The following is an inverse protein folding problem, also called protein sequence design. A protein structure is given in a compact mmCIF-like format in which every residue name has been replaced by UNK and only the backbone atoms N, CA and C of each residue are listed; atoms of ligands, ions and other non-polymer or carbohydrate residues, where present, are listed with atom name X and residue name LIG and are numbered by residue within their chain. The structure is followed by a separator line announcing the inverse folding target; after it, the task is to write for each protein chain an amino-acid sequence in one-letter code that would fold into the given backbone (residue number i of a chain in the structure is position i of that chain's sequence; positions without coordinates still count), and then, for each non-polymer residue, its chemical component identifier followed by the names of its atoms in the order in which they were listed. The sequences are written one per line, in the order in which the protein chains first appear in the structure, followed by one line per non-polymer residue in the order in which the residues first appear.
data_IF_333475035777
#
_entry.id   IF_333475035777
#
_cell.length_a   1.000
_cell.length_b   1.000
_cell.length_c   1.000
_cell.angle_alpha   90.00
_cell.angle_beta   90.00
_cell.angle_gamma   90.00
#
_symmetry.space_group_name_H-M   'P 1'
#
loop_
_entity.id
_entity.type
_entity.pdbx_description
1 polymer ?
#
# COMPACT_ATOMS: atom_id res chain seq x y z
N UNK A 1 -2.62 18.49 4.59
CA UNK A 1 -1.60 18.94 3.71
C UNK A 1 -0.99 18.40 2.79
N UNK A 2 -1.85 19.14 1.34
CA UNK A 2 -1.66 18.29 -0.04
C UNK A 2 -0.19 18.71 -0.09
N UNK A 3 0.92 17.67 -0.64
CA UNK A 3 1.65 18.01 -0.91
C UNK A 3 1.65 17.84 -2.83
N UNK A 4 1.91 19.02 -3.60
CA UNK A 4 1.86 18.66 -4.80
C UNK A 4 3.30 18.56 -5.41
N UNK A 5 3.60 17.24 -5.60
CA UNK A 5 5.09 16.73 -5.90
C UNK A 5 5.05 17.95 -7.84
N UNK A 6 5.33 18.59 -7.55
CA UNK A 6 5.41 19.49 -8.56
C UNK A 6 6.80 18.52 -9.61
N UNK A 7 6.46 17.50 -10.49
CA UNK A 7 7.34 16.47 -11.06
C UNK A 7 7.70 16.50 -12.53
N UNK A 8 8.57 17.76 -12.23
CA UNK A 8 9.60 17.85 -13.27
C UNK A 8 11.05 18.54 -12.72
N UNK A 9 11.56 17.76 -11.43
CA UNK A 9 12.45 17.42 -11.06
C UNK A 9 13.69 18.63 -10.95
N UNK A 10 13.42 19.62 -11.91
CA UNK A 10 14.52 20.67 -12.16
C UNK A 10 13.50 22.21 -11.71
N UNK A 11 12.35 22.43 -11.85
CA UNK A 11 11.68 23.75 -11.65
C UNK A 11 11.05 23.98 -10.26
N UNK A 12 11.34 23.24 -9.34
CA UNK A 12 10.78 23.09 -8.14
C UNK A 12 11.30 22.56 -6.97
N UNK A 13 12.15 23.02 -6.43
CA UNK A 13 12.59 22.90 -5.20
C UNK A 13 11.84 23.10 -4.23
N UNK A 14 12.15 22.22 -2.82
CA UNK A 14 11.36 22.70 -1.47
C UNK A 14 11.89 23.93 -1.20
N UNK A 15 11.26 25.18 -1.13
CA UNK A 15 11.54 26.16 -0.05
C UNK A 15 11.31 25.60 1.68
N UNK A 16 12.47 25.32 2.14
CA UNK A 16 12.29 25.24 3.37
C UNK A 16 12.68 26.96 4.35
N UNK A 17 11.63 26.78 4.56
CA UNK A 17 11.72 28.45 5.47
C UNK A 17 12.07 27.96 7.34
N UNK A 18 13.14 27.97 7.65
CA UNK A 18 13.53 28.13 9.28
C UNK A 18 13.59 28.81 9.57
N UNK A 19 13.29 29.06 10.89
CA UNK A 19 13.28 30.00 11.72
C UNK A 19 14.85 30.20 12.02
N UNK A 20 15.31 30.97 12.04
CA UNK A 20 16.94 31.29 12.16
C UNK A 20 16.95 32.28 13.68
N UNK A 21 17.57 31.25 14.57
CA UNK A 21 18.16 31.19 16.26
C UNK A 21 19.12 31.70 16.30
N UNK A 22 19.13 32.64 17.54
CA UNK A 22 20.11 33.08 17.83
C UNK A 22 21.33 31.56 19.34
N UNK A 23 22.02 31.95 19.62
CA UNK A 23 23.15 30.91 20.73
C UNK A 23 22.16 30.36 21.96
N UNK A 24 21.34 31.46 22.13
CA UNK A 24 20.39 31.26 23.18
C UNK A 24 19.11 30.84 22.77
N UNK A 25 18.87 30.07 21.72
CA UNK A 25 17.51 29.43 21.13
C UNK A 25 16.52 30.25 20.33
N UNK A 26 16.60 32.32 21.21
CA UNK A 26 15.74 33.02 20.35
C UNK A 26 15.94 32.96 19.35
N UNK A 27 14.69 33.03 18.57
CA UNK A 27 14.11 33.65 17.14
C UNK A 27 14.35 35.10 16.54
N UNK A 28 15.47 34.71 15.86
CA UNK A 28 16.33 36.24 15.58
C UNK A 28 15.71 36.90 13.76
N UNK A 29 15.00 35.42 13.65
CA UNK A 29 14.43 35.94 12.57
C UNK A 29 13.39 34.84 12.19
N UNK A 30 12.19 34.86 11.79
CA UNK A 30 11.13 33.86 11.39
C UNK A 30 11.39 33.17 10.48
N UNK A 31 12.40 33.51 9.49
CA UNK A 31 12.96 32.81 8.43
C UNK A 31 11.73 32.79 7.28
N UNK A 32 10.93 33.36 7.28
CA UNK A 32 9.77 33.58 5.98
C UNK A 32 10.37 34.68 5.20
N UNK A 33 11.07 33.90 4.20
CA UNK A 33 10.77 35.57 2.94
C UNK A 33 9.06 35.84 3.28
N UNK A 34 9.00 37.25 3.02
CA UNK A 34 7.94 37.80 2.92
C UNK A 34 7.21 37.24 1.53
N UNK A 35 6.89 36.22 1.44
CA UNK A 35 5.91 35.33 0.96
C UNK A 35 4.64 36.21 0.56
N UNK A 36 5.07 37.05 -0.04
CA UNK A 36 3.86 38.34 -0.95
C UNK A 36 3.46 37.23 -2.35
N UNK A 37 2.14 37.42 -2.14
CA UNK A 37 1.94 36.55 -3.37
C UNK A 37 2.31 37.76 -4.75
N UNK A 38 3.02 37.09 -5.43
CA UNK A 38 3.54 37.90 -6.98
C UNK A 38 3.06 37.23 -7.88
N UNK A 39 2.75 37.85 -8.72
CA UNK A 39 2.40 37.51 -10.04
C UNK A 39 3.67 36.85 -11.15
N UNK A 40 4.76 37.62 -10.36
CA UNK A 40 5.93 36.76 -11.28
C UNK A 40 6.48 35.50 -10.65
N UNK A 41 5.82 34.24 -11.66
CA UNK A 41 6.49 32.89 -11.02
C UNK A 41 7.79 32.41 -10.66
N UNK A 42 8.86 33.53 -11.46
CA UNK A 42 10.18 33.12 -11.53
C UNK A 42 10.91 33.67 -10.09
N UNK A 43 10.21 34.67 -9.61
CA UNK A 43 10.54 34.69 -8.06
C UNK A 43 11.01 33.72 -6.84
N UNK A 44 10.43 32.61 -7.32
CA UNK A 44 10.55 31.40 -6.30
C UNK A 44 11.12 30.19 -7.30
N UNK A 45 11.65 30.38 -8.39
CA UNK A 45 13.06 29.35 -9.18
C UNK A 45 13.88 29.00 -8.19
N UNK A 46 14.53 28.30 -8.42
CA UNK A 46 15.30 27.51 -7.74
C UNK A 46 16.27 27.61 -9.00
N UNK A 47 17.62 28.05 -8.40
CA UNK A 47 18.67 28.35 -9.49
C UNK A 47 19.49 27.33 -10.18
N UNK A 48 19.07 27.50 -11.46
CA UNK A 48 19.85 26.67 -12.55
C UNK A 48 21.27 25.78 -12.49
N UNK A 49 20.79 24.42 -12.49
CA UNK A 49 21.75 23.70 -11.62
C UNK A 49 21.33 23.11 -9.70
N UNK A 50 20.18 23.94 -9.45
CA UNK A 50 20.28 23.56 -8.18
C UNK A 50 19.38 22.18 -8.36
N UNK A 51 19.28 21.31 -8.98
CA UNK A 51 18.48 19.99 -8.58
C UNK A 51 18.61 19.28 -7.61
N UNK A 52 17.67 19.69 -5.93
CA UNK A 52 17.63 18.71 -5.35
C UNK A 52 17.38 17.16 -6.00
N UNK A 53 17.71 16.33 -5.03
CA UNK A 53 16.85 14.68 -5.31
C UNK A 53 15.36 15.23 -5.20
N UNK A 54 14.72 14.63 -6.01
CA UNK A 54 13.27 14.41 -6.07
C UNK A 54 12.64 12.89 -5.87
N UNK A 55 11.88 12.53 -5.22
CA UNK A 55 11.27 11.58 -5.11
C UNK A 55 9.96 11.60 -6.21
N UNK A 56 10.40 10.25 -7.54
CA UNK A 56 9.65 10.67 -8.49
C UNK A 56 8.60 9.19 -8.33
N UNK A 57 7.28 9.98 -8.03
CA UNK A 57 6.44 9.01 -8.70
C UNK A 57 5.39 9.14 -9.66
N UNK A 58 5.51 7.74 -10.75
CA UNK A 58 5.47 7.47 -11.79
C UNK A 58 4.12 6.34 -11.53
N UNK A 59 2.96 5.87 -13.02
CA UNK A 59 2.51 4.93 -13.27
C UNK A 59 3.08 4.39 -14.12
N UNK A 60 2.69 2.92 -13.92
CA UNK A 60 3.12 2.08 -15.35
C UNK A 60 2.36 2.60 -16.50
N UNK A 61 2.94 2.17 -17.85
CA UNK A 61 2.32 2.57 -18.85
C UNK A 61 1.17 1.65 -19.48
N UNK A 62 1.09 0.83 -18.92
CA UNK A 62 -0.04 -0.71 -18.88
C UNK A 62 -0.69 -0.81 -17.69
N UNK A 63 -1.14 0.11 -17.10
CA UNK A 63 -1.38 0.29 -15.79
C UNK A 63 -2.98 0.46 -15.89
N UNK A 64 -3.72 -1.05 -15.50
CA UNK A 64 -4.91 -0.99 -15.31
C UNK A 64 -5.72 -0.83 -14.00
N UNK A 65 -6.66 0.06 -14.29
CA UNK A 65 -7.92 0.55 -13.00
C UNK A 65 -7.89 -0.84 -12.17
N UNK A 66 -7.78 -1.06 -10.52
CA UNK A 66 -8.10 -2.28 -9.36
C UNK A 66 -9.81 -2.71 -10.14
N UNK A 67 -9.32 -4.36 -10.13
CA UNK A 67 -10.21 -4.94 -10.34
C UNK A 67 -9.93 -6.12 -10.08
N UNK A 68 -10.99 -7.33 -9.09
CA UNK A 68 -11.29 -8.42 -8.25
C UNK A 68 -12.38 -8.97 -9.34
N UNK A 69 -12.18 -10.09 -8.72
CA UNK A 69 -13.49 -11.44 -9.20
C UNK A 69 -13.50 -11.74 -8.05
N UNK A 70 -14.92 -11.89 -7.43
CA UNK A 70 -16.12 -12.31 -6.37
C UNK A 70 -16.68 -13.35 -6.89
N UNK A 71 -16.51 -14.68 -6.64
CA UNK A 71 -18.02 -15.46 -6.61
C UNK A 71 -18.67 -16.03 -4.93
N UNK A 72 -19.48 -16.38 -5.19
CA UNK A 72 -20.14 -16.83 -3.79
C UNK A 72 -20.89 -17.66 -3.81
N UNK A 73 -20.91 -18.99 -3.13
CA UNK A 73 -21.74 -19.88 -3.10
C UNK A 73 -22.40 -20.56 -1.81
N UNK A 74 -23.66 -20.60 -1.82
CA UNK A 74 -24.12 -21.32 -0.53
C UNK A 74 -25.24 -22.36 -1.02
N UNK A 75 -25.09 -23.35 -0.14
CA UNK A 75 -26.51 -24.43 0.00
C UNK A 75 -26.79 -24.10 1.67
N UNK A 76 -28.17 -24.60 1.41
CA UNK A 76 -28.68 -24.47 2.58
C UNK A 76 -29.78 -26.07 2.76
N UNK A 77 -29.48 -27.12 3.59
CA UNK A 77 -29.65 -27.97 3.78
C UNK A 77 -30.28 -27.92 5.15
N UNK A 78 -32.24 -28.69 5.11
CA UNK A 78 -32.71 -28.98 6.11
C UNK A 78 -33.36 -30.36 6.15
N UNK A 79 -32.91 -30.66 7.65
CA UNK A 79 -32.80 -31.90 7.80
C UNK A 79 -34.00 -32.61 8.79
N UNK A 80 -34.21 -33.56 9.01
CA UNK A 80 -35.53 -33.51 10.66
C UNK A 80 -35.87 -32.64 10.94
N UNK A 81 -36.41 -32.84 12.44
CA UNK A 81 -37.71 -32.24 13.10
C UNK A 81 -36.66 -30.76 13.49
N UNK A 82 -36.55 -29.71 12.54
CA UNK A 82 -36.17 -28.49 12.45
C UNK A 82 -34.50 -28.04 12.76
N UNK A 83 -34.01 -28.66 12.18
CA UNK A 83 -32.45 -28.78 11.56
C UNK A 83 -32.26 -27.72 10.37
N UNK A 84 -31.27 -27.32 10.25
CA UNK A 84 -31.00 -26.58 8.86
C UNK A 84 -29.23 -25.89 8.95
N UNK A 85 -28.75 -26.59 8.60
CA UNK A 85 -27.48 -26.68 8.03
C UNK A 85 -27.14 -25.40 7.09
N UNK A 86 -26.09 -24.73 7.02
CA UNK A 86 -25.57 -23.65 6.01
C UNK A 86 -24.60 -23.98 5.81
N UNK A 87 -23.84 -24.27 4.61
CA UNK A 87 -22.35 -23.93 4.18
C UNK A 87 -22.36 -22.71 2.94
N UNK A 88 -21.54 -21.92 2.99
CA UNK A 88 -21.38 -20.78 2.58
C UNK A 88 -19.74 -20.59 1.74
N UNK A 89 -19.50 -20.44 0.44
CA UNK A 89 -18.30 -20.18 0.37
C UNK A 89 -17.92 -18.97 -0.60
N UNK A 90 -16.81 -17.96 0.08
CA UNK A 90 -16.45 -16.68 -0.58
C UNK A 90 -15.33 -16.97 -1.31
N UNK A 91 -15.38 -16.90 -2.04
CA UNK A 91 -13.79 -16.67 -2.91
C UNK A 91 -13.75 -15.01 -3.84
N UNK A 92 -12.68 -14.85 -3.76
CA UNK A 92 -11.89 -13.71 -3.90
C UNK A 92 -10.61 -13.93 -4.70
N UNK A 93 -10.64 -13.14 -6.01
CA UNK A 93 -9.27 -12.97 -6.93
C UNK A 93 -9.07 -12.09 -7.21
N UNK A 94 -7.82 -11.25 -7.04
CA UNK A 94 -7.35 -9.78 -7.40
C UNK A 94 -7.18 -10.24 -8.88
N UNK A 95 -7.62 -9.70 -9.60
CA UNK A 95 -7.41 -9.31 -11.34
C UNK A 95 -6.45 -8.41 -11.71
N UNK A 96 -6.42 -7.17 -10.98
CA UNK A 96 -5.57 -6.13 -11.16
C UNK A 96 -5.25 -4.97 -9.71
N UNK A 97 -4.83 -5.88 -9.05
CA UNK A 97 -4.16 -5.28 -7.98
C UNK A 97 -2.86 -4.35 -7.62
N UNK A 98 -3.17 -3.03 -6.81
CA UNK A 98 -2.29 -2.04 -7.42
C UNK A 98 -1.16 -2.05 -5.94
N UNK A 99 -0.08 -2.31 -6.52
CA UNK A 99 1.05 -2.54 -5.46
C UNK A 99 2.31 -1.09 -6.29
N UNK A 100 2.95 -0.95 -5.13
CA UNK A 100 4.41 0.34 -5.50
C UNK A 100 5.69 -0.28 -5.98
N UNK A 101 5.95 0.07 -6.33
CA UNK A 101 7.43 -0.95 -6.48
C UNK A 101 8.42 0.56 -6.73
N UNK A 102 9.27 0.22 -5.82
CA UNK A 102 10.78 1.37 -6.34
C UNK A 102 11.86 0.74 -7.44
N UNK A 103 11.64 1.47 -8.24
CA UNK A 103 12.32 1.13 -9.44
C UNK A 103 13.82 1.57 -9.50
N UNK A 104 13.98 2.64 -8.24
CA UNK A 104 14.97 3.43 -8.34
C UNK A 104 15.97 3.02 -7.64
N UNK A 105 15.47 1.59 -6.62
CA UNK A 105 16.47 0.73 -5.75
C UNK A 105 17.03 -0.11 -6.81
N UNK A 106 18.66 -0.54 -6.79
CA UNK A 106 19.12 -1.46 -7.28
C UNK A 106 19.04 -2.45 -6.76
N UNK A 107 18.31 -3.42 -6.94
CA UNK A 107 18.34 -5.28 -7.02
C UNK A 107 19.83 -6.08 -6.59
N UNK A 108 20.37 -6.47 -5.71
CA UNK A 108 21.43 -7.07 -5.69
C UNK A 108 21.32 -8.43 -6.17
N UNK A 109 22.12 -9.33 -5.53
CA UNK A 109 22.20 -10.69 -5.70
C UNK A 109 21.85 -11.82 -4.53
N UNK A 110 22.09 -10.18 -3.36
CA UNK A 110 22.27 -10.65 -1.89
C UNK A 110 20.70 -10.86 -1.88
N UNK A 111 20.44 -11.65 -0.31
CA UNK A 111 19.23 -12.10 -0.05
C UNK A 111 19.45 -11.47 1.86
N UNK A 112 18.42 -10.85 2.57
CA UNK A 112 18.38 -10.85 3.83
C UNK A 112 17.82 -12.18 3.99
N UNK A 113 18.19 -13.56 5.60
CA UNK A 113 18.01 -14.06 5.47
C UNK A 113 17.39 -13.71 7.29
N UNK A 114 16.29 -13.48 7.44
CA UNK A 114 15.53 -13.55 8.72
C UNK A 114 15.66 -14.71 9.66
N UNK A 115 16.60 -15.80 9.50
CA UNK A 115 16.62 -16.94 10.13
C UNK A 115 15.35 -17.77 9.66
N UNK A 116 14.49 -17.67 9.53
CA UNK A 116 13.27 -18.66 8.87
C UNK A 116 13.37 -19.47 7.30
N UNK A 117 13.11 -20.54 7.73
CA UNK A 117 13.12 -21.39 6.24
C UNK A 117 11.55 -20.73 5.30
N UNK A 118 12.52 -20.02 4.26
CA UNK A 118 11.81 -19.56 3.38
C UNK A 118 11.15 -17.92 2.86
N UNK A 119 11.75 -17.38 4.22
CA UNK A 119 11.52 -16.08 4.02
C UNK A 119 12.68 -15.26 3.65
N UNK A 120 13.37 -15.88 2.49
CA UNK A 120 14.29 -14.69 1.94
C UNK A 120 14.10 -13.60 1.04
N UNK A 121 14.62 -12.27 1.51
CA UNK A 121 14.19 -11.33 1.34
C UNK A 121 14.90 -10.50 0.02
N UNK A 122 14.84 -10.24 -1.13
CA UNK A 122 15.80 -9.78 -1.89
C UNK A 122 16.45 -8.17 -1.08
N UNK A 123 17.99 -8.13 -1.18
CA UNK A 123 18.56 -6.94 -0.32
C UNK A 123 18.61 -6.15 -2.06
N UNK A 124 17.94 -4.76 -1.37
CA UNK A 124 18.10 -3.27 -2.63
C UNK A 124 19.47 -2.72 -1.52
N UNK A 125 20.11 -1.86 -2.89
CA UNK A 125 21.29 -1.51 -2.57
C UNK A 125 20.71 0.39 -2.88
N UNK A 126 20.67 1.17 -1.80
CA UNK A 126 20.21 2.37 -1.99
C UNK A 126 21.73 3.27 -3.03
N UNK A 127 22.24 2.78 -3.64
CA UNK A 127 23.24 3.01 -4.67
C UNK A 127 23.62 2.23 -5.54
N UNK A 128 24.13 3.03 -6.81
CA UNK A 128 24.70 2.17 -8.02
C UNK A 128 26.07 2.81 -8.28
N UNK A 129 26.97 1.96 -9.46
CA UNK A 129 27.56 2.55 -9.96
C UNK A 129 27.65 3.15 -11.16
N UNK A 130 27.94 4.26 -11.52
CA UNK A 130 27.92 4.37 -12.71
C UNK A 130 29.03 4.23 -13.57
N UNK A 131 28.96 4.77 -14.92
CA UNK A 131 29.66 4.04 -16.29
C UNK A 131 31.40 4.12 -15.60
N UNK A 132 31.64 5.24 -14.64
CA UNK A 132 32.89 5.61 -14.14
C UNK A 132 33.15 4.84 -13.07
N UNK A 133 32.46 3.98 -12.22
CA UNK A 133 32.45 3.20 -10.98
C UNK A 133 32.66 4.53 -9.83
N UNK A 134 31.87 5.40 -10.32
CA UNK A 134 31.42 6.07 -8.82
C UNK A 134 30.28 5.32 -8.56
N UNK A 135 29.88 5.78 -6.70
CA UNK A 135 28.70 4.96 -6.45
C UNK A 135 27.68 6.67 -6.56
N UNK A 136 26.86 6.63 -7.01
CA UNK A 136 26.04 7.36 -6.77
C UNK A 136 24.79 6.83 -6.03
N UNK A 137 24.20 7.58 -5.45
CA UNK A 137 23.04 7.46 -4.50
C UNK A 137 21.40 7.37 -5.48
N UNK A 138 20.76 6.31 -5.58
CA UNK A 138 19.71 5.96 -6.52
C UNK A 138 18.65 7.32 -5.65
N UNK A 139 17.85 7.61 -6.67
CA UNK A 139 16.32 8.01 -6.72
C UNK A 139 15.52 7.56 -5.86
N UNK A 140 14.68 8.22 -5.12
CA UNK A 140 13.45 7.19 -4.68
C UNK A 140 12.48 7.34 -6.07
N UNK A 141 12.30 6.50 -6.96
CA UNK A 141 11.33 6.21 -8.08
C UNK A 141 9.85 5.47 -8.03
N UNK A 142 9.06 5.88 -7.12
CA UNK A 142 8.04 4.40 -6.96
C UNK A 142 6.94 4.56 -7.87
N UNK A 143 6.78 3.60 -8.72
CA UNK A 143 6.17 3.09 -9.50
C UNK A 143 4.84 2.27 -9.26
N UNK A 144 3.86 3.06 -9.47
CA UNK A 144 2.54 2.16 -9.18
C UNK A 144 2.08 0.85 -10.62
N UNK A 145 1.90 0.12 -10.38
CA UNK A 145 2.18 -1.25 -10.75
C UNK A 145 0.79 -2.20 -10.41
N UNK A 146 0.24 -3.21 -11.69
CA UNK A 146 -0.83 -4.32 -11.33
C UNK A 146 -0.27 -5.33 -11.13
N UNK A 147 -0.71 -6.38 -10.12
CA UNK A 147 -0.40 -7.73 -10.16
C UNK A 147 -2.02 -8.35 -9.93
N UNK A 148 -1.61 -10.03 -10.23
CA UNK A 148 -3.27 -10.72 -9.99
C UNK A 148 -2.85 -11.66 -8.91
N UNK A 149 -1.61 -11.46 -8.09
CA UNK A 149 -1.16 -12.87 -6.90
C UNK A 149 -2.11 -12.70 -5.67
N UNK A 150 -2.78 -11.48 -5.63
CA UNK A 150 -3.80 -11.55 -4.26
C UNK A 150 -5.07 -12.99 -5.14
N UNK A 151 -5.49 -13.27 -2.87
CA UNK A 151 -6.78 -14.24 -3.49
C UNK A 151 -6.72 -14.17 -2.31
N UNK A 152 -8.26 -14.78 -1.77
CA UNK A 152 -9.09 -14.92 -0.35
C UNK A 152 -9.82 -15.73 -0.53
N UNK A 153 -9.95 -16.70 0.24
CA UNK A 153 -11.23 -17.90 0.62
C UNK A 153 -11.27 -17.83 1.91
N UNK A 154 -13.40 -17.98 1.80
CA UNK A 154 -13.55 -18.17 3.14
C UNK A 154 -14.37 -18.90 2.99
N UNK A 155 -14.78 -20.26 4.20
CA UNK A 155 -15.42 -20.77 4.03
C UNK A 155 -16.21 -20.77 5.39
N UNK A 156 -17.59 -20.66 5.77
CA UNK A 156 -18.88 -20.70 6.57
C UNK A 156 -19.68 -21.91 6.71
N UNK A 157 -19.69 -22.40 8.17
CA UNK A 157 -20.64 -23.72 8.45
C UNK A 157 -21.39 -23.10 9.40
N UNK A 158 -22.73 -23.37 9.25
CA UNK A 158 -23.57 -23.14 10.52
C UNK A 158 -24.43 -23.91 10.70
N UNK A 159 -25.13 -24.56 11.85
CA UNK A 159 -26.12 -25.28 11.87
C UNK A 159 -27.08 -24.91 12.97
N UNK A 160 -28.11 -24.63 12.57
CA UNK A 160 -28.99 -24.27 13.59
C UNK A 160 -30.22 -25.46 14.07
N UNK A 161 -30.52 -25.35 14.86
CA UNK A 161 -32.05 -26.31 15.57
C UNK A 161 -32.83 -24.95 16.46
N UNK A 162 -34.25 -25.60 15.94
CA UNK A 162 -35.33 -24.90 16.61
C UNK A 162 -36.11 -26.19 16.60
N UNK A 163 -36.41 -25.97 17.89
CA UNK A 163 -37.33 -27.16 18.59
C UNK A 163 -38.64 -26.53 18.88
N UNK A 164 -39.48 -27.80 17.76
CA UNK A 164 -40.88 -27.32 17.36
C UNK A 164 -41.60 -27.76 18.65
N UNK A 165 -41.13 -29.03 19.29
CA UNK A 165 -42.16 -29.65 19.91
C UNK A 165 -41.42 -30.32 21.19
N UNK A 166 -41.91 -30.56 22.11
CA UNK A 166 -41.30 -31.35 23.21
C UNK A 166 -40.72 -30.52 24.71
N UNK A 167 -40.39 -30.49 25.50
CA UNK A 167 -40.08 -29.59 26.70
C UNK A 167 -39.62 -28.50 26.08
N UNK A 168 -38.20 -28.23 25.18
CA UNK A 168 -37.93 -27.30 24.98
C UNK A 168 -38.38 -26.53 23.41
N UNK A 169 -39.79 -26.45 23.50
CA UNK A 169 -40.37 -26.25 22.44
C UNK A 169 -40.27 -24.67 22.50
N UNK A 170 -39.72 -23.85 21.49
CA UNK A 170 -39.54 -22.44 21.38
C UNK A 170 -38.08 -21.91 22.25
N UNK A 171 -37.21 -22.78 22.07
CA UNK A 171 -36.28 -22.51 22.20
C UNK A 171 -35.46 -23.03 20.43
N UNK A 172 -34.27 -21.80 20.10
CA UNK A 172 -33.55 -21.70 19.29
C UNK A 172 -32.56 -21.98 19.29
N UNK A 173 -31.68 -22.64 18.93
CA UNK A 173 -29.66 -22.90 18.86
C UNK A 173 -29.12 -22.56 17.56
N UNK A 174 -28.14 -21.56 17.47
CA UNK A 174 -27.40 -21.53 16.34
C UNK A 174 -26.11 -21.57 16.82
N UNK A 175 -25.06 -22.19 15.93
CA UNK A 175 -23.59 -22.14 15.86
C UNK A 175 -23.04 -21.94 14.65
N UNK A 176 -22.10 -21.54 14.63
CA UNK A 176 -21.38 -21.02 13.21
C UNK A 176 -19.60 -21.40 13.24
N UNK A 177 -19.23 -22.14 12.28
CA UNK A 177 -17.90 -21.99 12.12
C UNK A 177 -17.56 -21.54 11.24
N UNK A 178 -16.09 -20.26 10.77
CA UNK A 178 -15.77 -19.45 9.52
C UNK A 178 -14.37 -19.90 9.78
N UNK A 179 -13.74 -20.35 8.53
CA UNK A 179 -12.17 -20.61 8.24
C UNK A 179 -12.06 -19.43 7.29
N UNK A 180 -10.97 -18.79 7.34
CA UNK A 180 -10.55 -17.80 6.09
C UNK A 180 -9.03 -17.82 6.15
N UNK A 181 -9.00 -17.70 4.75
CA UNK A 181 -7.68 -17.80 4.21
C UNK A 181 -7.63 -16.80 3.61
N UNK A 182 -6.51 -15.70 3.28
CA UNK A 182 -6.43 -14.33 2.49
C UNK A 182 -4.93 -13.65 2.14
N UNK A 183 -4.31 -13.95 1.22
CA UNK A 183 -3.17 -13.60 0.47
C UNK A 183 -3.23 -12.36 -0.01
N UNK A 184 -2.86 -11.28 0.34
CA UNK A 184 -2.70 -9.92 0.06
C UNK A 184 -1.32 -10.06 -1.37
N UNK A 185 -0.75 -9.04 -1.71
CA UNK A 185 0.11 -8.39 -2.31
C UNK A 185 0.82 -6.90 -1.39
N UNK A 186 2.44 -7.43 -0.86
CA UNK A 186 2.56 -6.17 0.28
C UNK A 186 3.99 -6.26 -0.91
#
# INVERSE_FOLDING_TARGET
MYKRQGNNGVLFGDLNVRAVKDKNDNIISDGRPSLGFTGNMDTYKPAEGSATRSDIAITDPDFKYPSLWKSNIAADYKFGDGWVATIELLYSKDINAIYHDNIGLYRTEQFVNDGGAGNARPYYNGYYSDREGNQKAANHVVMLRNTSKGHSLYTTFQLQKNFVDGILKGLYLNGSYSFGQSRGVT
#
